data_IF_295122942047
#
_entry.id   IF_295122942047
#
_cell.length_a   1.000
_cell.length_b   1.000
_cell.length_c   1.000
_cell.angle_alpha   90.00
_cell.angle_beta   90.00
_cell.angle_gamma   90.00
#
_symmetry.space_group_name_H-M   'P 1'
#
loop_
_entity.id
_entity.type
_entity.pdbx_description
1 polymer ?
#
# COMPACT_ATOMS: atom_id res chain seq x y z
N UNK A 1 33.20 -0.71 -21.91
CA UNK A 1 32.73 0.50 -21.26
C UNK A 1 31.17 0.20 -21.75
N UNK A 2 30.24 -0.83 -21.83
CA UNK A 2 29.17 -0.87 -22.34
C UNK A 2 28.12 -1.89 -21.73
N UNK A 3 29.29 -2.56 -20.51
CA UNK A 3 28.65 -3.57 -19.94
C UNK A 3 26.99 -3.02 -18.47
N UNK A 4 27.56 -1.89 -18.35
CA UNK A 4 26.45 -0.91 -17.46
C UNK A 4 25.58 -0.70 -17.72
N UNK A 5 25.32 -0.21 -19.22
CA UNK A 5 23.53 0.16 -19.82
C UNK A 5 22.75 -0.81 -19.69
N UNK A 6 23.22 -2.11 -20.38
CA UNK A 6 22.25 -3.57 -20.05
C UNK A 6 21.46 -3.57 -18.49
N UNK A 7 22.50 -3.59 -17.78
CA UNK A 7 21.99 -4.30 -16.36
C UNK A 7 20.95 -2.58 -16.02
N UNK A 8 21.10 -1.49 -16.42
CA UNK A 8 20.12 -0.70 -15.87
C UNK A 8 18.73 -1.10 -16.30
N UNK A 9 19.21 -1.20 -17.78
CA UNK A 9 17.65 -1.80 -18.61
C UNK A 9 16.79 -2.88 -18.26
N UNK A 10 17.51 -4.04 -18.09
CA UNK A 10 17.07 -4.79 -17.23
C UNK A 10 16.68 -4.80 -15.90
N UNK A 11 17.04 -3.89 -14.70
CA UNK A 11 17.00 -3.10 -13.67
C UNK A 11 15.28 -2.78 -13.57
N UNK A 12 15.45 -1.71 -14.81
CA UNK A 12 14.20 -0.77 -14.82
C UNK A 12 13.05 -1.85 -15.44
N UNK A 13 12.98 -2.76 -16.73
CA UNK A 13 12.28 -3.69 -16.81
C UNK A 13 11.82 -4.56 -16.12
N UNK A 14 12.49 -4.86 -14.87
CA UNK A 14 12.02 -6.18 -14.11
C UNK A 14 10.75 -4.76 -13.01
N UNK A 15 11.53 -3.53 -12.69
CA UNK A 15 11.01 -2.94 -11.84
C UNK A 15 9.20 -2.45 -12.77
N UNK A 16 9.45 -2.17 -14.03
CA UNK A 16 8.06 -1.94 -14.82
C UNK A 16 6.88 -3.50 -14.94
N UNK A 17 7.96 -4.62 -14.99
CA UNK A 17 7.29 -6.01 -14.79
C UNK A 17 6.40 -6.16 -13.21
N UNK A 18 7.26 -5.74 -12.46
CA UNK A 18 6.47 -5.57 -11.14
C UNK A 18 5.91 -5.03 -10.90
N UNK A 19 5.31 -3.49 -11.61
CA UNK A 19 4.52 -2.55 -11.22
C UNK A 19 3.17 -3.08 -12.06
N UNK A 20 3.24 -3.64 -12.68
CA UNK A 20 1.95 -4.36 -13.95
C UNK A 20 0.94 -4.73 -13.05
N UNK A 21 0.66 -5.22 -12.14
CA UNK A 21 -0.50 -6.27 -11.64
C UNK A 21 -1.13 -5.81 -10.20
N UNK A 22 -0.88 -5.01 -10.00
CA UNK A 22 -2.39 -4.37 -8.17
C UNK A 22 -2.63 -2.78 -8.58
N UNK A 23 -4.13 -2.78 -8.36
CA UNK A 23 -4.76 -1.61 -8.04
C UNK A 23 -5.03 -1.22 -6.43
N UNK A 24 -4.50 -0.19 -5.97
CA UNK A 24 -4.36 0.15 -4.94
C UNK A 24 -6.01 0.79 -4.50
N UNK A 25 -7.28 0.46 -4.05
CA UNK A 25 -8.48 1.12 -3.84
C UNK A 25 -8.38 1.73 -2.34
N UNK A 26 -9.12 2.33 -1.99
CA UNK A 26 -8.86 3.54 -0.19
C UNK A 26 -11.14 3.41 -0.04
N UNK A 27 -11.40 3.07 0.55
CA UNK A 27 -12.88 3.46 0.72
C UNK A 27 -12.71 4.68 2.05
N UNK A 28 -12.43 4.57 2.23
CA UNK A 28 -12.68 5.82 3.41
C UNK A 28 -12.14 5.25 5.04
N UNK A 29 -12.28 3.80 5.49
CA UNK A 29 -11.68 3.00 6.29
C UNK A 29 -10.53 1.98 5.77
N UNK A 30 -10.31 1.51 5.33
CA UNK A 30 -9.88 0.25 4.78
C UNK A 30 -9.08 0.22 3.82
N UNK A 31 -8.02 -0.69 3.60
CA UNK A 31 -6.98 -0.50 1.91
C UNK A 31 -7.48 -1.58 1.44
N UNK A 32 -7.83 -1.66 -0.13
CA UNK A 32 -7.87 -2.98 -0.89
C UNK A 32 -7.00 -3.07 -1.86
N UNK A 33 -6.46 -4.00 -1.58
CA UNK A 33 -5.55 -4.37 -3.31
C UNK A 33 -6.51 -5.12 -3.93
N UNK A 34 -6.25 -4.35 -5.47
CA UNK A 34 -6.99 -5.50 -6.58
C UNK A 34 -6.00 -6.41 -7.18
N UNK A 35 -5.50 -7.66 -7.26
CA UNK A 35 -4.73 -8.04 -8.27
C UNK A 35 -5.11 -7.31 -9.72
N UNK A 36 -4.18 -7.16 -10.45
CA UNK A 36 -4.17 -7.23 -11.97
C UNK A 36 -3.71 -8.13 -12.43
N UNK A 37 -4.54 -8.61 -14.36
CA UNK A 37 -4.09 -10.12 -14.35
C UNK A 37 -3.27 -11.00 -14.23
N UNK A 38 -1.81 -10.52 -14.00
CA UNK A 38 -0.57 -10.85 -14.10
C UNK A 38 0.17 -11.31 -12.94
N UNK A 39 -1.03 -11.00 -11.73
CA UNK A 39 -1.05 -11.19 -10.06
C UNK A 39 -1.72 -12.12 -9.64
N UNK A 40 -3.18 -12.31 -10.17
CA UNK A 40 -3.90 -12.89 -9.95
C UNK A 40 -3.83 -14.55 -8.65
N UNK A 41 -4.28 -14.76 -7.62
CA UNK A 41 -3.68 -15.76 -6.58
C UNK A 41 -3.11 -15.83 -6.23
N UNK A 42 -1.48 -14.61 -6.48
CA UNK A 42 -0.10 -14.38 -5.83
C UNK A 42 -0.56 -13.63 -4.32
N UNK A 43 -1.36 -13.17 -4.18
CA UNK A 43 -1.92 -12.13 -3.33
C UNK A 43 -3.49 -12.31 -2.53
N UNK A 44 -3.20 -11.99 -0.80
CA UNK A 44 -4.52 -12.06 -0.13
C UNK A 44 -4.97 -11.29 -0.81
N UNK A 45 -6.84 -11.18 -1.92
CA UNK A 45 -7.49 -10.21 -1.81
C UNK A 45 -8.21 -9.81 -0.94
N UNK A 46 -8.34 -9.19 -0.22
CA UNK A 46 -9.38 -8.04 1.11
C UNK A 46 -8.96 -6.62 1.37
N UNK A 47 -9.62 -6.16 2.47
CA UNK A 47 -9.26 -5.13 2.72
C UNK A 47 -8.28 -5.65 4.16
N UNK A 48 -7.45 -4.77 4.36
CA UNK A 48 -6.19 -4.89 5.00
C UNK A 48 -5.44 -3.13 5.07
N UNK A 49 -4.67 -3.30 6.27
CA UNK A 49 -3.49 -2.29 6.74
C UNK A 49 -2.83 -2.27 5.96
N UNK A 50 -2.53 -0.97 5.81
CA UNK A 50 -1.16 -0.30 5.00
C UNK A 50 -0.52 0.73 5.54
N UNK A 51 1.07 0.42 5.61
CA UNK A 51 1.69 1.08 6.44
C UNK A 51 3.17 1.49 5.32
N UNK A 52 3.35 2.92 5.38
CA UNK A 52 4.23 3.58 4.91
C UNK A 52 5.41 3.23 5.01
N UNK A 53 6.54 3.00 5.16
CA UNK A 53 7.99 1.90 5.58
C UNK A 53 9.28 3.42 4.79
N UNK A 54 8.88 3.51 4.26
CA UNK A 54 9.82 4.66 3.06
C UNK A 54 9.04 5.45 2.00
N UNK A 55 9.31 6.98 2.25
CA UNK A 55 8.61 7.80 1.32
C UNK A 55 10.09 8.50 0.86
N UNK A 56 10.19 8.48 -0.25
CA UNK A 56 11.04 9.22 -0.92
C UNK A 56 10.36 10.54 -1.89
N UNK A 57 9.26 10.57 -1.66
CA UNK A 57 8.42 12.17 -2.12
C UNK A 57 8.28 11.44 -3.58
N UNK A 58 8.41 11.10 -4.61
CA UNK A 58 8.18 10.46 -5.99
C UNK A 58 8.07 8.94 -6.23
N UNK A 59 8.54 8.37 -4.64
CA UNK A 59 8.95 6.59 -4.94
C UNK A 59 8.16 6.40 -3.20
N UNK A 60 7.23 5.67 -3.19
CA UNK A 60 6.79 5.54 -1.79
C UNK A 60 7.06 3.16 -1.71
N UNK A 61 7.94 3.23 -1.02
CA UNK A 61 7.46 1.77 0.14
C UNK A 61 6.59 1.30 1.07
N UNK A 62 5.52 0.81 0.25
CA UNK A 62 4.54 0.61 1.09
C UNK A 62 4.35 -1.09 1.83
N UNK A 63 3.73 -1.19 3.10
CA UNK A 63 3.84 -2.38 3.57
C UNK A 63 2.17 -2.38 3.78
N UNK A 64 1.67 -3.52 2.93
CA UNK A 64 0.45 -3.99 2.96
C UNK A 64 -0.21 -5.42 3.30
N UNK A 65 -0.66 -5.39 4.11
CA UNK A 65 -1.48 -6.75 5.00
C UNK A 65 -2.26 -6.95 5.24
N UNK A 66 -3.41 -8.17 4.19
CA UNK A 66 -4.52 -9.06 4.44
C UNK A 66 -4.99 -8.77 5.81
N UNK A 67 -6.56 -8.41 6.49
CA UNK A 67 -6.99 -8.76 7.71
C UNK A 67 -6.60 -10.29 7.79
N UNK A 68 -6.39 -11.10 8.65
CA UNK A 68 -5.76 -12.37 8.76
C UNK A 68 -4.86 -12.96 8.13
N UNK A 69 -4.01 -12.34 7.05
CA UNK A 69 -3.26 -12.51 6.72
C UNK A 69 -1.29 -12.86 7.50
N UNK A 70 -1.23 -13.88 7.82
CA UNK A 70 -0.02 -14.07 8.16
C UNK A 70 1.51 -13.02 7.58
N UNK A 71 1.51 -13.10 6.44
CA UNK A 71 2.35 -12.67 5.70
C UNK A 71 1.75 -11.02 5.13
N UNK A 72 2.83 -10.21 4.98
CA UNK A 72 2.34 -9.13 4.39
C UNK A 72 3.41 -9.16 3.11
N UNK A 73 2.53 -7.99 2.25
CA UNK A 73 3.23 -7.81 1.11
C UNK A 73 3.91 -6.66 0.50
N UNK A 74 4.84 -6.35 -0.03
CA UNK A 74 5.71 -4.98 -0.20
C UNK A 74 5.16 -4.41 -1.74
N UNK A 75 5.00 -3.00 -1.81
CA UNK A 75 4.50 -2.54 -2.45
C UNK A 75 5.24 -1.33 -3.21
N UNK A 76 6.12 -1.39 -3.96
CA UNK A 76 6.67 0.07 -4.39
C UNK A 76 5.11 0.96 -5.23
N UNK A 77 5.36 2.12 -4.59
CA UNK A 77 4.05 3.12 -5.45
C UNK A 77 4.39 4.36 -6.14
N UNK A 78 5.04 4.38 -7.19
CA UNK A 78 5.71 5.52 -8.06
C UNK A 78 4.69 6.85 -8.30
N UNK A 79 5.05 8.37 -8.23
CA UNK A 79 4.30 9.58 -8.97
C UNK A 79 3.92 9.57 -10.17
N UNK A 80 4.78 8.23 -11.01
CA UNK A 80 4.89 8.41 -12.55
C UNK A 80 3.38 7.67 -12.88
N UNK A 81 2.95 6.65 -11.52
CA UNK A 81 1.43 6.23 -12.16
C UNK A 81 0.73 6.57 -12.23
N UNK A 82 0.50 7.21 -11.52
CA UNK A 82 -1.07 8.41 -11.24
C UNK A 82 -0.65 9.85 -10.95
N UNK A 83 0.52 10.92 -11.82
CA UNK A 83 0.72 11.73 -10.84
C UNK A 83 -1.08 12.33 -10.49
N UNK A 84 -2.15 12.87 -10.87
CA UNK A 84 -3.02 13.73 -10.88
C UNK A 84 -3.08 13.21 -8.90
N UNK A 85 -3.25 12.06 -8.93
CA UNK A 85 -4.22 11.51 -7.62
C UNK A 85 -2.60 11.33 -6.80
N UNK A 86 -1.81 11.54 -6.98
CA UNK A 86 -0.34 10.83 -5.83
C UNK A 86 -0.84 11.99 -4.84
N UNK A 87 -1.43 13.23 -4.85
CA UNK A 87 -1.00 13.92 -3.51
C UNK A 87 -2.05 13.38 -2.33
N UNK A 88 -3.56 12.65 -3.12
CA UNK A 88 -4.32 12.14 -2.63
C UNK A 88 -4.69 10.92 -1.89
N UNK A 89 -3.57 10.49 -2.65
CA UNK A 89 -2.58 8.85 -1.93
C UNK A 89 -2.02 9.66 -0.74
N UNK A 90 -1.17 10.34 -0.74
CA UNK A 90 -0.25 11.01 -0.01
C UNK A 90 -1.21 10.93 1.32
N UNK A 91 -2.03 12.48 1.20
CA UNK A 91 -3.15 11.86 2.21
C UNK A 91 -3.91 10.94 2.71
N UNK A 92 -4.25 10.40 1.87
CA UNK A 92 -4.89 8.90 2.30
C UNK A 92 -3.98 7.72 3.56
N UNK A 93 -2.83 7.73 3.16
CA UNK A 93 -2.26 7.00 3.62
C UNK A 93 -1.10 7.81 5.20
N UNK A 94 -1.81 8.69 5.14
CA UNK A 94 -0.88 9.47 6.35
C UNK A 94 -2.20 9.81 7.33
N UNK A 95 -3.39 9.85 6.93
CA UNK A 95 -4.81 10.08 7.56
C UNK A 95 -5.01 8.68 8.25
N UNK A 96 -4.58 8.60 9.36
CA UNK A 96 -4.87 7.31 10.55
C UNK A 96 -6.29 6.98 10.13
N UNK A 97 -6.81 5.81 10.52
CA UNK A 97 -8.45 5.76 10.20
C UNK A 97 -8.88 5.69 12.18
N UNK A 98 -9.62 6.35 12.18
CA UNK A 98 -9.61 7.01 13.47
C UNK A 98 -10.28 6.10 14.10
N UNK A 99 -9.40 5.74 15.13
CA UNK A 99 -9.21 4.95 15.95
C UNK A 99 -10.79 4.89 16.65
N UNK A 100 -12.04 4.07 16.92
CA UNK A 100 -13.31 4.18 17.26
C UNK A 100 -12.68 5.24 19.29
N UNK A 101 -12.74 6.10 19.50
CA UNK A 101 -13.27 6.58 20.48
C UNK A 101 -13.52 5.48 21.59
N UNK A 102 -12.90 5.27 22.75
CA UNK A 102 -13.15 4.44 23.20
C UNK A 102 -14.48 4.40 23.90
N UNK A 103 -15.47 4.21 23.92
CA UNK A 103 -16.91 3.90 24.79
C UNK A 103 -16.63 5.19 25.83
N UNK A 104 -17.06 5.98 25.45
CA UNK A 104 -17.38 6.99 27.42
C UNK A 104 -18.19 5.98 28.24
N UNK A 105 -19.25 5.02 27.82
CA UNK A 105 -19.69 4.16 28.90
C UNK A 105 -19.39 3.59 29.17
N UNK A 106 -18.10 2.89 28.78
CA UNK A 106 -17.21 1.96 29.36
C UNK A 106 -16.16 2.25 30.37
N UNK A 107 -15.96 3.69 30.37
CA UNK A 107 -15.21 4.46 31.03
C UNK A 107 -15.75 5.21 32.55
N UNK A 108 -16.98 4.79 32.43
CA UNK A 108 -17.81 5.49 33.55
C UNK A 108 -18.73 4.05 34.58
N UNK A 109 -18.18 2.82 34.20
CA UNK A 109 -17.93 1.84 35.21
C UNK A 109 -17.30 1.93 36.78
N UNK A 110 -18.09 2.84 38.10
CA UNK A 110 -17.48 2.30 38.71
C UNK A 110 -17.31 0.87 39.40
N UNK A 111 -15.83 0.63 39.59
CA UNK A 111 -15.79 -0.90 40.81
C UNK A 111 -16.31 -0.01 41.81
N UNK A 112 -17.39 -1.10 42.07
CA UNK A 112 -18.30 -1.46 43.04
C UNK A 112 -17.79 -2.89 43.67
#
# INVERSE_FOLDING_TARGET
MFAWLGAGGALRQFWRMQQAASSLRWDGADWWLEEGPAAAGTFGTGPGRMDVRLDLQRSLLLRWRAQGARRAQWLWVERAADPTRWHLLRCALYSKPSRPAPDPLAMVSPRA
#
